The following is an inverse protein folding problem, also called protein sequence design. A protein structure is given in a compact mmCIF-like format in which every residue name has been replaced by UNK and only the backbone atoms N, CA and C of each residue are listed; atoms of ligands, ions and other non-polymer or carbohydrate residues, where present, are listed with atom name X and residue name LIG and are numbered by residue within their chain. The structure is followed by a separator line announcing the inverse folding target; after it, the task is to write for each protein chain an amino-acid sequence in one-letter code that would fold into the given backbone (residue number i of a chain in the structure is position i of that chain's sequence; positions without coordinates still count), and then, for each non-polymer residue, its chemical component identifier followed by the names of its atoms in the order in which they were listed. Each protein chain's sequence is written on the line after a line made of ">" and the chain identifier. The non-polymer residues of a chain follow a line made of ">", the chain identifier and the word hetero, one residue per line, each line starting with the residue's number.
data_IF_448159482238
#
_entry.id   IF_448159482238
#
_cell.length_a   1.000
_cell.length_b   1.000
_cell.length_c   1.000
_cell.angle_alpha   90.00
_cell.angle_beta   90.00
_cell.angle_gamma   90.00
#
_symmetry.space_group_name_H-M   'P 1'
#
loop_
_entity.id
_entity.type
_entity.pdbx_description
1 polymer ?
#
# COMPACT_ATOMS: atom_id res chain seq x y z
N UNK A 1 0.12 -4.78 -7.95
CA UNK A 1 0.30 -5.92 -7.04
C UNK A 1 -0.62 -6.87 -8.24
N UNK A 2 -0.56 -8.40 -8.13
CA UNK A 2 -0.22 -9.48 -8.85
C UNK A 2 0.70 -9.52 -10.33
N UNK A 3 1.74 -8.94 -10.66
CA UNK A 3 2.45 -9.02 -11.80
C UNK A 3 4.04 -8.47 -11.21
N UNK A 4 4.88 -9.11 -10.45
CA UNK A 4 5.85 -8.29 -9.59
C UNK A 4 6.95 -8.39 -10.01
N UNK A 5 7.22 -8.45 -11.77
CA UNK A 5 7.97 -8.01 -12.39
C UNK A 5 7.72 -6.68 -13.16
N UNK A 6 7.05 -5.87 -13.08
CA UNK A 6 6.57 -4.64 -14.01
C UNK A 6 5.80 -3.71 -13.55
N UNK A 7 5.20 -4.05 -12.27
CA UNK A 7 4.44 -3.39 -11.12
C UNK A 7 5.66 -2.30 -10.13
N UNK A 8 6.67 -3.31 -9.50
CA UNK A 8 7.85 -2.74 -8.67
C UNK A 8 8.57 -1.52 -9.30
N UNK A 9 7.94 -0.54 -9.53
CA UNK A 9 9.17 1.04 -10.05
C UNK A 9 9.97 1.59 -8.80
N UNK A 10 11.32 1.61 -8.86
CA UNK A 10 11.87 2.39 -7.84
C UNK A 10 11.67 4.21 -8.20
N UNK A 11 11.22 4.92 -7.84
CA UNK A 11 11.42 6.56 -8.34
C UNK A 11 12.48 7.11 -7.40
N UNK A 12 13.42 7.79 -8.65
CA UNK A 12 14.70 8.26 -7.92
C UNK A 12 14.05 10.33 -7.98
N UNK A 13 13.70 10.47 -6.88
CA UNK A 13 14.01 12.72 -6.85
C UNK A 13 12.67 13.01 -7.93
N UNK A 14 12.02 12.22 -9.16
CA UNK A 14 11.23 12.77 -9.75
C UNK A 14 10.06 13.13 -9.31
N UNK A 15 8.80 14.34 -8.95
CA UNK A 15 7.74 14.27 -8.50
C UNK A 15 6.83 13.67 -9.72
N UNK A 16 6.69 14.08 -10.69
CA UNK A 16 6.54 14.06 -12.22
C UNK A 16 6.06 12.10 -11.97
N UNK A 17 6.84 11.55 -12.36
CA UNK A 17 6.99 9.84 -12.20
C UNK A 17 6.18 9.53 -11.35
N UNK A 18 5.93 10.40 -9.81
CA UNK A 18 5.71 9.57 -8.99
C UNK A 18 3.98 9.20 -8.93
N UNK A 19 3.59 11.12 -9.93
CA UNK A 19 2.24 11.07 -10.40
C UNK A 19 1.72 10.78 -11.21
N UNK A 20 2.46 10.03 -11.90
CA UNK A 20 2.35 9.31 -13.41
C UNK A 20 1.67 7.77 -12.80
N UNK A 21 2.80 7.23 -12.11
CA UNK A 21 2.41 5.89 -10.89
C UNK A 21 0.91 5.78 -10.64
N UNK A 22 0.86 6.80 -9.56
CA UNK A 22 -0.32 7.03 -8.81
C UNK A 22 -1.23 7.27 -9.71
N UNK A 23 -1.55 7.66 -11.02
CA UNK A 23 -2.73 7.39 -11.84
C UNK A 23 -2.69 6.12 -12.59
N UNK A 24 -1.39 5.59 -12.75
CA UNK A 24 -1.99 4.05 -13.32
C UNK A 24 -2.22 3.50 -12.46
N UNK A 25 -2.45 3.23 -11.42
CA UNK A 25 -2.59 2.44 -10.13
C UNK A 25 -4.26 3.06 -10.03
N UNK A 26 -4.79 4.04 -10.38
CA UNK A 26 -6.19 4.56 -9.86
C UNK A 26 -7.05 3.66 -10.24
N UNK A 27 -6.82 3.18 -11.21
CA UNK A 27 -8.55 2.99 -12.68
C UNK A 27 -8.34 1.22 -12.69
N UNK A 28 -9.76 0.85 -12.04
CA UNK A 28 -10.22 -0.55 -12.54
C UNK A 28 -11.27 -1.31 -13.81
N UNK A 29 -10.30 -1.77 -14.24
CA UNK A 29 -11.21 -2.20 -15.45
C UNK A 29 -10.84 -3.56 -15.69
N UNK A 30 -11.76 -3.82 -16.85
CA UNK A 30 -11.26 -5.34 -17.55
C UNK A 30 -10.05 -5.60 -17.96
N UNK A 31 -9.13 -4.84 -17.97
CA UNK A 31 -7.62 -4.94 -18.42
C UNK A 31 -6.67 -4.34 -17.63
N UNK A 32 -7.04 -3.82 -16.58
CA UNK A 32 -6.13 -3.47 -15.07
C UNK A 32 -7.53 -4.08 -13.48
N UNK A 33 -7.42 -5.54 -13.69
CA UNK A 33 -8.27 -6.65 -13.25
C UNK A 33 -7.40 -6.42 -11.47
N UNK A 34 -8.50 -6.32 -10.74
CA UNK A 34 -8.00 -6.14 -9.15
C UNK A 34 -7.63 -7.60 -8.63
N UNK A 35 -6.54 -7.39 -7.86
CA UNK A 35 -5.74 -8.43 -6.79
C UNK A 35 -6.67 -7.90 -5.40
N UNK A 36 -6.55 -8.93 -4.56
CA UNK A 36 -6.43 -8.48 -3.33
C UNK A 36 -5.06 -8.28 -2.88
N UNK A 37 -5.20 -6.92 -1.85
CA UNK A 37 -4.40 -6.29 -1.74
C UNK A 37 -4.42 -6.50 0.10
N UNK A 38 -5.58 -6.37 0.86
CA UNK A 38 -5.89 -6.70 1.74
C UNK A 38 -7.03 -7.46 2.09
N UNK A 39 -7.14 -8.44 3.41
CA UNK A 39 -7.79 -8.58 4.20
C UNK A 39 -8.59 -8.53 5.57
N UNK A 40 -9.54 -8.45 5.93
CA UNK A 40 -9.78 -8.53 7.46
C UNK A 40 -9.94 -10.18 8.02
N UNK A 41 -9.97 -10.22 9.16
CA UNK A 41 -10.04 -11.89 10.00
C UNK A 41 -10.99 -11.38 11.25
N UNK A 42 -11.58 -12.44 11.88
CA UNK A 42 -12.64 -12.64 12.59
C UNK A 42 -12.00 -13.75 13.81
N UNK A 43 -12.18 -13.50 14.65
CA UNK A 43 -11.61 -14.73 15.80
C UNK A 43 -12.99 -15.93 15.39
N UNK A 44 -12.81 -17.34 15.31
CA UNK A 44 -13.75 -18.41 15.33
C UNK A 44 -14.80 -18.55 16.84
N UNK A 45 -13.98 -18.58 17.78
CA UNK A 45 -14.67 -18.38 19.04
C UNK A 45 -15.77 -17.30 19.07
N UNK A 46 -16.01 -16.24 18.77
CA UNK A 46 -17.21 -15.01 19.12
C UNK A 46 -17.46 -14.39 18.09
N UNK A 47 -16.56 -14.86 16.65
CA UNK A 47 -16.79 -13.58 15.36
C UNK A 47 -15.98 -12.27 15.26
N UNK A 48 -15.71 -12.06 16.23
CA UNK A 48 -15.50 -10.72 16.69
C UNK A 48 -14.07 -10.54 15.51
N UNK A 49 -13.86 -8.93 15.51
CA UNK A 49 -13.10 -8.45 14.53
C UNK A 49 -11.17 -8.87 15.14
N UNK A 50 -10.34 -9.32 14.62
CA UNK A 50 -9.59 -9.33 14.95
C UNK A 50 -8.46 -8.32 14.96
N UNK A 51 -8.06 -7.49 15.86
CA UNK A 51 -7.61 -6.09 15.71
C UNK A 51 -5.97 -6.61 15.93
N UNK A 52 -5.10 -5.99 15.20
CA UNK A 52 -3.40 -5.95 15.11
C UNK A 52 -3.24 -4.62 15.50
N UNK A 53 -2.66 -4.69 16.80
CA UNK A 53 -2.08 -3.71 17.96
C UNK A 53 -0.50 -3.21 17.67
N UNK A 54 0.21 -2.81 16.82
CA UNK A 54 1.37 -2.07 17.03
C UNK A 54 1.86 -1.05 17.47
N UNK A 55 2.75 -0.85 18.59
CA UNK A 55 3.43 0.15 19.29
C UNK A 55 4.89 -0.21 18.53
N UNK A 56 5.49 0.87 18.76
CA UNK A 56 6.71 1.36 18.36
C UNK A 56 6.88 2.86 18.86
N UNK A 57 8.30 2.98 18.94
CA UNK A 57 8.65 3.98 20.07
C UNK A 57 9.63 4.73 18.52
N UNK A 58 9.69 5.70 17.83
CA UNK A 58 10.35 6.41 16.78
C UNK A 58 11.26 7.79 17.30
N UNK A 59 12.44 8.28 16.80
CA UNK A 59 12.86 9.59 17.06
C UNK A 59 12.85 10.20 15.82
N UNK A 60 11.82 10.93 16.02
CA UNK A 60 11.28 11.92 14.94
C UNK A 60 12.78 13.39 14.49
N UNK A 61 13.44 13.40 13.42
CA UNK A 61 14.38 14.10 13.44
C UNK A 61 14.12 15.33 12.45
N UNK A 62 14.02 16.25 12.99
CA UNK A 62 13.52 17.45 12.00
C UNK A 62 14.94 18.52 11.72
N UNK A 63 15.03 19.07 10.85
CA UNK A 63 16.36 19.83 10.50
C UNK A 63 15.79 21.08 9.96
N UNK A 64 16.08 22.23 10.32
CA UNK A 64 15.93 23.75 9.70
C UNK A 64 16.96 23.81 8.54
N UNK A 65 16.26 24.86 7.52
CA UNK A 65 17.02 25.43 6.29
C UNK A 65 18.22 26.45 7.23
#
# INVERSE_FOLDING_TARGET
>A
GGSAKDEVQIIDGNLGDLRDILKKGATFNRETPGVPIAYTTNFLKDNELAVIKNNSEYIETTSKA
#
